data_IF_643924643880
#
_entry.id   IF_643924643880
#
_cell.length_a   1.000
_cell.length_b   1.000
_cell.length_c   1.000
_cell.angle_alpha   90.00
_cell.angle_beta   90.00
_cell.angle_gamma   90.00
#
_symmetry.space_group_name_H-M   'P 1'
#
loop_
_entity.id
_entity.type
_entity.pdbx_description
1 polymer ?
#
# COMPACT_ATOMS: atom_id res chain seq x y z
N UNK A 1 1.99 27.32 7.15
CA UNK A 1 2.66 26.72 5.28
C UNK A 1 3.48 25.64 6.01
N UNK A 2 2.64 24.40 6.64
CA UNK A 2 3.44 23.59 7.03
C UNK A 2 3.90 23.05 5.72
N UNK A 3 5.37 22.85 5.94
CA UNK A 3 6.18 22.25 4.91
C UNK A 3 5.84 20.84 4.79
N UNK A 4 5.43 20.66 3.87
CA UNK A 4 5.08 18.95 3.17
C UNK A 4 6.24 18.87 2.84
N UNK A 5 7.15 18.22 3.54
CA UNK A 5 8.46 17.73 2.85
C UNK A 5 7.72 16.29 1.43
N UNK A 6 7.64 16.74 0.39
CA UNK A 6 7.95 15.95 -0.78
C UNK A 6 8.70 15.23 -0.69
N UNK A 7 9.00 14.12 -0.12
CA UNK A 7 10.37 12.95 -0.26
C UNK A 7 9.76 12.69 -1.74
N UNK A 8 10.23 13.23 -3.02
CA UNK A 8 10.07 12.46 -4.27
C UNK A 8 11.22 11.25 -4.04
N UNK A 9 11.88 11.15 -3.24
CA UNK A 9 12.23 9.73 -3.17
C UNK A 9 12.28 8.45 -2.65
N UNK A 10 12.76 7.49 -3.37
CA UNK A 10 12.09 5.86 -2.80
C UNK A 10 12.56 6.27 -0.93
N UNK A 11 11.04 5.36 -0.26
CA UNK A 11 11.61 5.58 1.31
C UNK A 11 11.63 4.40 1.34
N UNK A 12 12.81 4.06 2.11
CA UNK A 12 13.49 3.07 2.70
C UNK A 12 12.29 2.85 3.89
N UNK A 13 11.49 1.56 3.52
CA UNK A 13 10.67 1.11 4.51
C UNK A 13 11.05 0.83 5.86
N UNK A 14 12.32 0.50 6.20
CA UNK A 14 13.27 0.35 7.35
C UNK A 14 13.35 1.91 8.14
N UNK A 15 13.60 2.77 7.19
CA UNK A 15 13.60 4.13 7.70
C UNK A 15 11.59 4.69 8.44
N UNK A 16 10.77 4.52 7.53
CA UNK A 16 9.26 4.74 8.06
C UNK A 16 9.48 4.17 9.51
N UNK A 17 9.96 2.29 9.61
CA UNK A 17 9.82 1.87 11.49
C UNK A 17 10.82 2.31 12.23
N UNK A 18 11.99 3.26 11.50
CA UNK A 18 12.83 4.12 12.61
C UNK A 18 11.64 5.19 12.81
N UNK A 19 10.98 5.77 11.72
CA UNK A 19 10.15 6.55 11.84
C UNK A 19 8.94 6.80 13.11
N UNK A 20 8.81 5.72 13.43
CA UNK A 20 7.40 5.09 13.65
C UNK A 20 7.96 5.73 15.47
N UNK A 21 7.18 5.80 15.87
CA UNK A 21 6.81 6.02 17.74
C UNK A 21 6.36 5.44 18.41
N UNK A 22 6.61 3.82 18.41
CA UNK A 22 5.49 3.06 19.21
C UNK A 22 5.80 2.88 20.40
N UNK A 23 6.94 3.48 21.31
CA UNK A 23 6.77 3.86 22.80
C UNK A 23 5.65 5.01 23.31
N UNK A 24 4.79 5.83 22.77
CA UNK A 24 4.01 6.61 22.57
C UNK A 24 2.74 6.13 22.39
N UNK A 25 2.62 4.68 22.21
CA UNK A 25 1.33 3.74 21.61
C UNK A 25 1.12 3.26 22.96
N UNK A 26 0.32 3.52 24.00
CA UNK A 26 0.31 2.81 25.45
C UNK A 26 -0.95 1.14 24.78
N UNK A 27 -1.01 1.05 23.70
CA UNK A 27 -2.08 -0.47 23.23
C UNK A 27 -0.86 -1.00 22.04
N UNK A 28 0.24 -0.59 22.09
CA UNK A 28 1.08 -1.16 21.14
C UNK A 28 2.21 -2.54 22.27
N UNK A 29 2.25 -3.66 22.03
CA UNK A 29 3.18 -4.45 22.52
C UNK A 29 4.06 -4.37 21.34
N UNK A 30 5.54 -4.34 22.54
CA UNK A 30 6.74 -4.55 21.66
C UNK A 30 6.93 -5.53 20.74
N UNK A 31 6.28 -6.70 20.49
CA UNK A 31 6.30 -7.82 20.00
C UNK A 31 4.77 -7.59 18.41
N UNK A 32 4.54 -7.33 18.82
CA UNK A 32 2.84 -7.00 17.57
C UNK A 32 3.68 -5.37 17.07
N UNK A 33 4.53 -4.84 17.58
CA UNK A 33 5.38 -3.79 16.38
C UNK A 33 6.30 -4.21 15.78
N UNK A 34 7.22 -5.14 16.06
CA UNK A 34 8.31 -6.06 15.95
C UNK A 34 7.90 -6.71 14.65
N UNK A 35 6.43 -7.62 14.91
CA UNK A 35 5.91 -8.42 14.02
C UNK A 35 5.65 -7.54 12.90
N UNK A 36 4.81 -6.35 12.50
CA UNK A 36 4.42 -5.21 12.05
C UNK A 36 5.02 -4.59 11.21
N UNK A 37 6.66 -4.86 11.76
CA UNK A 37 7.99 -4.00 10.92
C UNK A 37 7.91 -5.22 10.05
N UNK A 38 8.48 -6.30 11.00
CA UNK A 38 8.95 -7.40 9.64
C UNK A 38 8.37 -8.04 8.53
N UNK A 39 6.72 -7.57 8.91
CA UNK A 39 6.30 -8.15 7.56
C UNK A 39 5.81 -7.01 6.54
N UNK A 40 5.63 -5.58 7.24
CA UNK A 40 5.99 -4.36 6.32
C UNK A 40 7.42 -4.71 5.37
N UNK A 41 8.69 -4.83 5.80
CA UNK A 41 9.69 -5.63 5.18
C UNK A 41 10.11 -6.12 4.29
N UNK A 42 9.28 -7.12 4.61
CA UNK A 42 8.71 -8.61 3.33
C UNK A 42 7.83 -8.66 2.53
N UNK A 43 6.97 -7.56 2.87
CA UNK A 43 5.83 -6.82 1.85
C UNK A 43 6.67 -6.06 0.82
N UNK A 44 7.89 -5.10 1.24
CA UNK A 44 8.09 -4.26 0.29
C UNK A 44 9.54 -4.85 -0.23
N UNK A 45 10.73 -5.96 0.53
CA UNK A 45 11.45 -6.43 -0.24
C UNK A 45 10.62 -7.08 -1.80
N UNK A 46 9.54 -8.17 -1.24
CA UNK A 46 8.84 -8.64 -2.21
C UNK A 46 8.49 -7.45 -3.59
N UNK A 47 7.87 -6.73 -3.39
CA UNK A 47 7.77 -5.50 -4.03
C UNK A 47 8.66 -5.12 -5.20
N UNK A 48 9.95 -4.83 -4.89
CA UNK A 48 10.89 -3.73 -5.25
C UNK A 48 11.94 -5.35 -5.68
N UNK A 49 11.85 -6.36 -5.52
CA UNK A 49 12.23 -7.30 -6.28
C UNK A 49 12.24 -7.64 -7.51
N UNK A 50 13.40 -8.27 -8.26
CA UNK A 50 13.94 -7.75 -9.69
C UNK A 50 13.15 -9.48 -10.19
N UNK A 51 12.67 -10.07 -9.46
CA UNK A 51 11.83 -11.37 -10.15
C UNK A 51 10.19 -10.24 -10.15
N UNK A 52 9.71 -9.64 -9.58
CA UNK A 52 8.61 -9.39 -9.28
C UNK A 52 8.25 -8.19 -10.57
N UNK A 53 9.57 -7.05 -11.01
CA UNK A 53 9.32 -6.30 -11.66
C UNK A 53 9.24 -7.36 -12.96
N UNK A 54 10.52 -8.20 -12.94
CA UNK A 54 10.76 -8.72 -14.48
C UNK A 54 8.95 -9.37 -15.08
N UNK A 55 8.30 -10.54 -13.75
CA UNK A 55 6.78 -10.59 -14.06
C UNK A 55 6.16 -9.84 -14.29
N UNK A 56 6.10 -8.81 -13.78
CA UNK A 56 5.36 -7.82 -14.65
C UNK A 56 5.47 -6.93 -15.85
N UNK A 57 6.86 -7.14 -16.12
CA UNK A 57 7.12 -5.78 -16.97
C UNK A 57 7.48 -4.75 -17.08
N UNK A 58 7.32 -3.81 -15.55
CA UNK A 58 6.94 -2.66 -15.09
C UNK A 58 7.71 -2.26 -14.20
N UNK A 59 8.42 -0.98 -13.83
CA UNK A 59 8.97 -0.24 -12.78
C UNK A 59 7.86 -0.73 -11.69
N UNK A 60 9.06 -0.56 -10.20
CA UNK A 60 7.63 -0.70 -8.94
C UNK A 60 8.79 0.24 -8.20
N UNK A 61 7.82 1.22 -7.81
CA UNK A 61 8.43 2.12 -6.70
C UNK A 61 7.31 1.94 -5.39
N UNK A 62 8.00 2.87 -3.98
CA UNK A 62 7.42 2.83 -2.81
C UNK A 62 7.50 4.59 -2.89
N UNK A 63 6.55 5.42 -2.36
CA UNK A 63 6.51 6.92 -2.25
C UNK A 63 6.12 6.68 -0.39
N UNK A 64 6.94 7.15 0.51
CA UNK A 64 6.29 7.60 1.89
C UNK A 64 6.33 8.64 1.92
N UNK A 65 5.44 9.04 2.86
CA UNK A 65 4.94 10.42 3.73
C UNK A 65 4.49 10.02 5.23
N UNK A 66 4.88 11.41 5.54
CA UNK A 66 5.03 11.91 7.08
C UNK A 66 4.01 12.57 7.06
N UNK A 67 3.14 12.27 7.57
CA UNK A 67 1.96 13.31 8.40
C UNK A 67 2.46 14.07 9.66
N UNK A 68 1.99 15.52 9.08
CA UNK A 68 2.67 16.53 10.32
C UNK A 68 2.32 16.24 11.13
N UNK A 69 2.93 16.48 12.60
CA UNK A 69 2.98 16.05 13.91
C UNK A 69 3.42 14.61 14.30
N UNK A 70 4.01 13.69 13.34
CA UNK A 70 4.52 12.71 13.81
C UNK A 70 3.30 11.57 13.91
N UNK A 71 2.12 11.95 13.51
CA UNK A 71 1.09 10.91 14.20
C UNK A 71 0.92 9.81 13.18
N UNK A 72 1.38 9.85 11.86
CA UNK A 72 1.04 8.98 11.20
C UNK A 72 1.98 8.68 9.86
N UNK A 73 2.68 7.99 9.19
CA UNK A 73 2.69 7.20 7.97
C UNK A 73 2.22 6.58 7.26
N UNK A 74 1.94 7.28 5.95
CA UNK A 74 2.07 6.56 4.45
C UNK A 74 2.66 5.59 3.75
N UNK A 75 2.99 4.68 3.26
CA UNK A 75 3.42 4.19 2.05
C UNK A 75 3.07 3.63 0.92
N UNK A 76 3.13 4.47 -0.10
CA UNK A 76 2.22 4.11 -1.14
C UNK A 76 3.16 3.86 -2.44
N UNK A 77 2.30 2.55 -2.55
CA UNK A 77 3.34 1.54 -3.31
C UNK A 77 2.37 1.74 -5.02
N UNK A 78 3.63 1.94 -6.07
CA UNK A 78 2.84 2.04 -7.09
C UNK A 78 3.60 1.51 -8.37
N UNK A 79 3.16 1.42 -9.52
CA UNK A 79 4.03 0.97 -10.84
C UNK A 79 3.84 1.70 -11.55
N UNK A 80 4.96 2.36 -12.67
CA UNK A 80 5.22 2.82 -13.78
C UNK A 80 4.63 2.21 -14.83
N UNK A 81 4.14 2.66 -15.66
CA UNK A 81 3.26 2.40 -17.33
C UNK A 81 4.21 2.37 -17.82
N UNK A 82 4.43 1.98 -19.10
CA UNK A 82 5.47 2.53 -20.66
C UNK A 82 4.62 3.69 -20.63
N UNK A 83 3.56 3.48 -21.27
CA UNK A 83 2.26 4.91 -21.74
C UNK A 83 2.10 6.04 -21.03
N UNK A 84 2.32 6.06 -19.67
CA UNK A 84 2.08 6.95 -18.36
C UNK A 84 3.45 7.84 -17.99
N UNK A 85 3.18 9.41 -17.95
CA UNK A 85 4.29 9.89 -17.48
C UNK A 85 3.80 10.15 -15.86
N UNK A 86 2.54 9.80 -15.47
CA UNK A 86 2.51 9.48 -14.19
C UNK A 86 2.14 7.82 -13.36
N UNK A 87 3.10 7.70 -12.24
CA UNK A 87 2.97 6.15 -11.94
C UNK A 87 1.72 6.13 -11.05
N UNK A 88 1.50 4.64 -11.57
CA UNK A 88 -0.07 4.16 -11.23
C UNK A 88 0.13 3.40 -9.59
N UNK A 89 -1.08 4.02 -8.85
CA UNK A 89 -1.07 3.69 -7.29
C UNK A 89 -1.74 2.20 -7.00
N UNK A 90 -1.42 1.23 -6.03
CA UNK A 90 -1.40 -0.19 -6.43
C UNK A 90 -2.12 -0.53 -5.00
N UNK A 91 -1.57 -0.51 -4.14
CA UNK A 91 -2.18 -0.35 -2.48
C UNK A 91 -1.13 0.47 -1.21
N UNK A 92 -1.46 0.65 -0.09
CA UNK A 92 -1.17 1.48 0.63
C UNK A 92 -0.27 0.83 1.96
N UNK A 93 0.38 1.23 2.60
CA UNK A 93 0.66 1.04 4.07
C UNK A 93 0.41 2.35 4.71
N UNK A 94 -0.67 2.04 6.13
CA UNK A 94 -0.33 2.99 6.85
C UNK A 94 0.02 2.60 8.37
N UNK A 95 0.67 3.41 8.98
CA UNK A 95 1.52 3.11 10.20
C UNK A 95 0.99 4.50 11.23
N UNK A 96 0.29 3.88 11.99
CA UNK A 96 -0.23 4.88 13.11
C UNK A 96 -0.59 4.74 14.49
N UNK A 97 1.18 5.12 15.22
CA UNK A 97 1.10 5.29 16.48
C UNK A 97 0.84 6.32 17.17
N UNK A 98 -0.53 6.21 17.88
CA UNK A 98 -0.83 7.26 18.51
C UNK A 98 -2.06 6.59 19.82
N UNK A 99 -2.06 7.36 20.95
CA UNK A 99 -2.42 6.97 22.34
C UNK A 99 -4.44 6.85 21.95
N UNK A 100 -4.77 7.52 21.07
CA UNK A 100 -6.40 7.24 20.96
C UNK A 100 -6.60 6.37 19.44
N UNK A 101 -6.00 6.12 18.80
CA UNK A 101 -5.63 4.82 17.71
C UNK A 101 -6.60 3.93 18.28
N UNK A 102 -7.66 3.16 17.68
CA UNK A 102 -8.00 1.86 17.57
C UNK A 102 -7.05 1.01 16.75
N UNK A 103 -7.04 -0.47 17.24
CA UNK A 103 -6.19 -0.78 16.15
C UNK A 103 -6.76 -1.00 14.97
N UNK A 104 -6.77 -1.79 13.70
CA UNK A 104 -4.92 -1.56 13.73
C UNK A 104 -3.83 -0.56 13.66
N UNK A 105 -2.86 -0.55 13.80
CA UNK A 105 -1.89 0.46 13.80
C UNK A 105 -0.62 0.27 12.71
N UNK A 106 -0.47 -0.76 11.86
CA UNK A 106 0.14 -1.59 10.81
C UNK A 106 -0.91 -2.00 10.01
N UNK A 107 -1.39 -1.27 8.80
CA UNK A 107 -2.46 -1.03 8.02
C UNK A 107 -2.16 -1.67 6.35
N UNK A 108 -2.53 -2.72 5.77
CA UNK A 108 -2.59 -2.35 4.38
C UNK A 108 -3.91 -2.05 4.00
N UNK A 109 -3.56 -1.71 2.99
CA UNK A 109 -5.31 -1.01 1.96
C UNK A 109 -5.14 -0.94 0.25
N UNK A 110 -5.94 -1.71 -0.04
CA UNK A 110 -6.09 -1.86 -1.47
C UNK A 110 -7.32 -0.85 -1.94
N UNK A 111 -6.80 0.15 -2.32
CA UNK A 111 -7.72 1.40 -2.16
C UNK A 111 -7.99 2.02 -3.78
N UNK A 112 -9.03 2.21 -4.34
CA UNK A 112 -9.23 2.97 -5.79
C UNK A 112 -9.46 4.24 -5.25
N UNK A 113 -8.83 5.12 -6.56
CA UNK A 113 -9.24 6.71 -6.11
C UNK A 113 -8.80 7.17 -7.55
N UNK A 114 -9.80 7.88 -8.45
CA UNK A 114 -9.69 8.27 -9.66
C UNK A 114 -8.84 9.16 -9.87
N UNK A 115 -9.28 10.24 -8.62
CA UNK A 115 -8.26 11.69 -8.28
C UNK A 115 -7.03 11.17 -8.21
N UNK A 116 -6.55 10.10 -7.20
CA UNK A 116 -5.23 9.59 -6.64
C UNK A 116 -4.06 9.30 -8.25
N UNK A 117 -4.94 8.73 -9.12
CA UNK A 117 -4.56 8.33 -10.28
C UNK A 117 -4.85 9.08 -11.58
N UNK A 118 -5.40 10.57 -11.71
CA UNK A 118 -5.58 11.72 -12.24
C UNK A 118 -6.45 10.89 -13.59
N UNK A 119 -7.22 10.06 -12.96
CA UNK A 119 -8.28 10.14 -13.94
C UNK A 119 -9.56 11.08 -13.83
N UNK A 120 -9.84 11.35 -14.99
CA UNK A 120 -11.49 12.08 -15.14
C UNK A 120 -11.95 11.59 -15.48
N UNK A 121 -13.70 11.94 -15.65
CA UNK A 121 -14.91 11.64 -15.82
C UNK A 121 -14.86 11.75 -17.94
N UNK A 122 -13.73 12.56 -18.57
CA UNK A 122 -13.32 12.05 -19.69
C UNK A 122 -13.16 10.65 -20.32
N UNK A 123 -12.19 10.06 -19.20
CA UNK A 123 -12.17 8.39 -19.43
C UNK A 123 -13.16 7.87 -18.80
N UNK A 124 -14.24 7.76 -18.76
CA UNK A 124 -15.42 7.15 -17.43
C UNK A 124 -14.95 5.48 -17.67
N UNK A 125 -14.92 4.63 -18.96
CA UNK A 125 -14.76 3.26 -19.52
C UNK A 125 -13.45 2.90 -18.78
N UNK A 126 -12.02 3.27 -19.05
CA UNK A 126 -10.90 3.36 -17.88
C UNK A 126 -11.49 3.24 -17.10
N UNK A 127 -11.76 4.44 -16.20
CA UNK A 127 -11.93 4.85 -14.83
C UNK A 127 -13.26 3.60 -14.08
N UNK A 128 -14.14 2.58 -14.87
CA UNK A 128 -15.28 1.39 -14.67
C UNK A 128 -14.12 0.54 -14.63
N UNK A 129 -13.42 -0.19 -15.37
CA UNK A 129 -12.47 -0.80 -15.89
C UNK A 129 -11.38 -1.05 -14.78
N UNK A 130 -10.77 0.00 -14.11
CA UNK A 130 -9.84 0.47 -13.17
C UNK A 130 -10.56 0.11 -11.89
N UNK A 131 -11.75 0.42 -12.03
CA UNK A 131 -12.26 0.22 -10.31
C UNK A 131 -12.80 -0.93 -10.22
N UNK A 132 -12.98 -1.65 -11.64
CA UNK A 132 -13.08 -3.25 -11.14
C UNK A 132 -12.05 -4.15 -11.03
N UNK A 133 -10.94 -3.98 -11.43
CA UNK A 133 -9.35 -4.53 -10.91
C UNK A 133 -9.22 -4.16 -9.47
N UNK A 134 -9.46 -2.99 -9.37
CA UNK A 134 -9.51 -2.95 -7.19
C UNK A 134 -10.68 -3.46 -6.67
N UNK A 135 -11.50 -3.58 -7.26
CA UNK A 135 -13.03 -4.23 -6.27
C UNK A 135 -11.94 -5.93 -6.37
N UNK A 136 -11.83 -6.79 -7.73
CA UNK A 136 -11.37 -7.92 -7.90
C UNK A 136 -10.85 -8.12 -6.47
N UNK A 137 -9.84 -7.42 -6.95
CA UNK A 137 -8.47 -7.63 -5.53
C UNK A 137 -8.84 -7.22 -3.91
N UNK A 138 -9.90 -6.63 -4.11
CA UNK A 138 -10.60 -6.07 -2.54
C UNK A 138 -11.12 -7.56 -2.29
N UNK A 139 -12.19 -8.30 -3.66
CA UNK A 139 -12.08 -9.43 -2.63
C UNK A 139 -11.99 -10.24 -2.65
N UNK A 140 -10.66 -11.15 -2.91
CA UNK A 140 -10.05 -12.04 -3.13
C UNK A 140 -8.96 -11.89 -1.59
N UNK A 141 -9.15 -10.52 -1.14
CA UNK A 141 -8.20 -10.06 0.61
C UNK A 141 -9.20 -10.00 1.51
N UNK A 142 -11.01 -10.05 1.36
CA UNK A 142 -11.91 -9.53 2.24
C UNK A 142 -11.67 -10.43 3.26
N UNK A 143 -11.16 -11.76 3.32
CA UNK A 143 -10.89 -13.01 3.98
C UNK A 143 -10.22 -12.20 5.45
N UNK A 144 -9.02 -11.71 4.94
CA UNK A 144 -7.91 -11.52 5.80
C UNK A 144 -8.00 -9.34 6.54
N UNK A 145 -9.22 -8.95 5.88
CA UNK A 145 -9.40 -7.64 6.87
C UNK A 145 -9.63 -7.45 7.98
N UNK A 146 -9.20 -6.59 8.65
CA UNK A 146 -9.67 -6.58 10.27
C UNK A 146 -11.17 -6.31 10.08
N UNK A 147 -11.97 -7.03 11.43
CA UNK A 147 -13.30 -6.46 11.50
C UNK A 147 -13.48 -5.38 11.46
N UNK A 148 -14.70 -5.27 10.48
CA UNK A 148 -15.22 -4.26 10.32
C UNK A 148 -14.69 -2.82 9.52
N UNK A 149 -13.31 -3.35 9.17
CA UNK A 149 -12.44 -2.75 8.46
C UNK A 149 -12.29 -2.79 6.83
N UNK A 150 -11.86 -2.11 6.10
CA UNK A 150 -11.32 -2.34 5.02
C UNK A 150 -9.73 -2.82 4.97
N UNK A 151 -9.47 -2.53 5.75
CA UNK A 151 -7.68 -2.53 6.06
C UNK A 151 -7.34 -3.92 6.04
N UNK A 152 -6.47 -4.69 6.22
CA UNK A 152 -5.45 -5.86 6.66
C UNK A 152 -4.49 -5.53 7.68
N UNK A 153 -4.70 -5.99 8.81
CA UNK A 153 -3.82 -5.92 9.92
C UNK A 153 -2.77 -6.31 9.95
N UNK A 154 -1.46 -5.70 9.88
CA UNK A 154 -0.19 -6.36 9.90
C UNK A 154 0.23 -6.73 11.52
N UNK A 155 -0.56 -6.26 12.78
CA UNK A 155 0.42 -6.44 13.94
C UNK A 155 0.40 -8.14 14.26
N UNK A 156 -0.37 -8.76 13.97
CA UNK A 156 -0.55 -9.80 13.72
C UNK A 156 -0.01 -10.51 12.95
N UNK A 157 0.89 -11.55 13.21
CA UNK A 157 1.43 -12.59 12.38
C UNK A 157 0.38 -13.17 11.30
N UNK A 158 0.46 -12.72 10.00
CA UNK A 158 -0.29 -13.20 9.02
C UNK A 158 0.05 -14.80 8.69
N UNK A 159 -0.88 -15.33 8.32
CA UNK A 159 0.02 -17.22 8.11
C UNK A 159 0.01 -16.94 6.66
N UNK A 160 0.99 -17.61 6.10
CA UNK A 160 1.59 -17.94 5.26
C UNK A 160 0.42 -18.00 3.81
N UNK A 161 -0.64 -18.68 4.62
CA UNK A 161 -1.29 -18.68 3.15
C UNK A 161 -2.17 -17.35 2.85
N UNK A 162 -2.29 -16.73 3.78
CA UNK A 162 -3.22 -15.32 3.76
C UNK A 162 -1.90 -14.38 2.93
N UNK A 163 -0.74 -14.25 3.43
CA UNK A 163 0.65 -13.42 2.95
C UNK A 163 0.55 -13.69 1.71
N UNK A 164 0.27 -15.22 0.90
CA UNK A 164 0.83 -15.49 -0.57
C UNK A 164 -0.55 -15.07 -1.56
N UNK A 165 -2.33 -15.45 -0.65
CA UNK A 165 -3.43 -14.81 -1.44
C UNK A 165 -3.16 -13.00 -1.37
N UNK A 166 -2.77 -12.77 -0.62
CA UNK A 166 -2.40 -10.66 -0.42
C UNK A 166 -1.65 -10.70 -1.62
N UNK A 167 -0.29 -11.53 -1.95
CA UNK A 167 0.67 -10.71 -2.88
C UNK A 167 0.04 -11.51 -4.21
N UNK A 168 -1.01 -12.71 -4.33
CA UNK A 168 -1.57 -12.53 -5.37
C UNK A 168 -2.29 -11.98 -6.24
N UNK A 169 -3.22 -11.38 -5.40
CA UNK A 169 -4.63 -10.37 -5.57
C UNK A 169 -3.78 -9.02 -5.91
N UNK A 170 -2.44 -8.43 -5.42
CA UNK A 170 -2.00 -7.66 -5.76
C UNK A 170 -1.16 -7.51 -7.22
N UNK A 171 -0.85 -8.94 -7.40
CA UNK A 171 -0.05 -8.78 -8.70
C UNK A 171 -1.30 -9.35 -9.58
N UNK A 172 -2.20 -9.56 -9.50
CA UNK A 172 -3.36 -9.72 -10.74
C UNK A 172 -3.90 -8.58 -10.53
N UNK A 173 -3.90 -7.23 -9.69
CA UNK A 173 -4.24 -6.18 -10.07
C UNK A 173 -3.56 -5.43 -10.56
N UNK A 174 -1.72 -5.95 -10.53
CA UNK A 174 -1.34 -5.16 -11.53
C UNK A 174 -0.93 -5.08 -12.85
N UNK A 175 -0.81 -6.47 -13.12
CA UNK A 175 -0.81 -7.21 -14.61
C UNK A 175 -1.74 -6.64 -15.27
N UNK A 176 -3.00 -6.50 -14.41
CA UNK A 176 -4.82 -6.02 -15.26
C UNK A 176 -4.43 -4.67 -15.26
N UNK A 177 -4.29 -4.28 -14.30
CA UNK A 177 -3.63 -2.73 -14.65
C UNK A 177 -2.71 -2.16 -15.81
N UNK A 178 -1.85 -3.16 -15.92
CA UNK A 178 -0.75 -3.30 -16.80
C UNK A 178 -1.36 -3.82 -18.51
N UNK A 179 -2.36 -4.45 -18.41
CA UNK A 179 -3.12 -5.20 -19.82
C UNK A 179 -4.05 -3.44 -20.56
N UNK A 180 -4.42 -2.68 -19.27
CA UNK A 180 -5.26 -1.68 -19.79
C UNK A 180 -4.87 -0.44 -20.67
N UNK A 181 -5.56 0.00 -22.03
CA UNK A 181 -5.56 0.83 -22.78
C UNK A 181 -5.34 2.13 -21.78
N UNK A 182 -4.30 2.65 -21.66
CA UNK A 182 -4.26 3.85 -21.11
C UNK A 182 -3.87 5.37 -21.78
N UNK A 183 -3.88 5.26 -23.63
CA UNK A 183 -3.56 6.01 -24.31
C UNK A 183 -5.11 6.64 -24.41
N UNK A 184 -5.55 7.37 -23.24
CA UNK A 184 -6.84 8.35 -23.09
C UNK A 184 -6.69 9.81 -23.50
#
# INVERSE_FOLDING_TARGET
MDAVLEVNQPVNIPHLLALDQPDRCLLCKPAEVATGGQQLDDLAQWWLSEEQRTAWGVETFIEGRQESELKGMDAIFKIRHPDRSKPIFVFYVLVQHWDKKKLPHYQLQISFSARSMGLSGENAELVEDVEELFDQAREQTTAFRHEGLISISLHDQLPAHAITAIREAISELVIGLVALDWTV
#
